data_IF_565433352557
#
_entry.id   IF_565433352557
#
_cell.length_a   1.000
_cell.length_b   1.000
_cell.length_c   1.000
_cell.angle_alpha   90.00
_cell.angle_beta   90.00
_cell.angle_gamma   90.00
#
_symmetry.space_group_name_H-M   'P 1'
#
loop_
_entity.id
_entity.type
_entity.pdbx_description
1 polymer ?
#
# COMPACT_ATOMS: atom_id res chain seq x y z
N UNK A 1 -48.20 -0.62 -54.95
CA UNK A 1 -47.29 0.06 -54.27
C UNK A 1 -46.89 -1.30 -53.01
N UNK A 2 -45.39 -1.34 -53.50
CA UNK A 2 -44.50 -2.74 -52.80
C UNK A 2 -43.82 -1.59 -51.75
N UNK A 3 -44.32 -1.46 -49.82
CA UNK A 3 -43.23 -0.81 -49.21
C UNK A 3 -41.95 -1.95 -48.86
N UNK A 4 -41.02 -1.76 -49.52
CA UNK A 4 -39.71 -2.59 -48.55
C UNK A 4 -39.38 -2.46 -47.50
N UNK A 5 -39.27 -3.13 -46.23
CA UNK A 5 -38.51 -3.07 -45.48
C UNK A 5 -37.18 -3.58 -45.34
N UNK A 6 -36.15 -2.56 -45.06
CA UNK A 6 -34.78 -3.17 -44.57
C UNK A 6 -34.75 -3.30 -43.64
N UNK A 7 -34.50 -5.28 -43.15
CA UNK A 7 -33.84 -5.22 -42.27
C UNK A 7 -32.54 -5.32 -41.83
N UNK A 8 -32.15 -4.65 -40.76
CA UNK A 8 -30.86 -3.84 -40.52
C UNK A 8 -30.57 -4.97 -39.38
N UNK A 9 -29.49 -6.03 -39.93
CA UNK A 9 -29.02 -7.16 -38.94
C UNK A 9 -27.75 -6.48 -38.52
N UNK A 10 -27.75 -6.46 -36.89
CA UNK A 10 -26.86 -6.08 -35.68
C UNK A 10 -25.90 -7.24 -35.69
N UNK A 11 -24.69 -7.21 -36.12
CA UNK A 11 -24.04 -8.44 -35.60
C UNK A 11 -23.08 -8.13 -34.13
N UNK A 12 -23.70 -8.75 -33.29
CA UNK A 12 -22.80 -8.51 -32.13
C UNK A 12 -21.52 -9.37 -31.92
N UNK A 13 -20.42 -8.98 -31.72
CA UNK A 13 -19.18 -9.33 -31.90
C UNK A 13 -18.89 -9.73 -30.20
N UNK A 14 -19.12 -10.75 -29.86
CA UNK A 14 -18.57 -11.47 -28.58
C UNK A 14 -16.96 -11.44 -28.18
N UNK A 15 -16.42 -10.47 -28.22
CA UNK A 15 -15.14 -10.55 -27.77
C UNK A 15 -14.66 -11.49 -26.37
N UNK A 16 -14.14 -12.71 -26.21
CA UNK A 16 -13.79 -13.56 -25.61
C UNK A 16 -12.21 -13.25 -25.09
N UNK A 17 -12.59 -12.23 -23.44
CA UNK A 17 -11.54 -12.26 -23.14
C UNK A 17 -10.69 -13.46 -22.76
N UNK A 18 -10.08 -13.99 -22.93
CA UNK A 18 -9.20 -14.59 -22.61
C UNK A 18 -8.13 -14.76 -21.15
N UNK A 19 -8.58 -15.21 -20.03
CA UNK A 19 -8.35 -15.35 -18.88
C UNK A 19 -6.86 -16.03 -19.06
N UNK A 20 -5.38 -15.42 -19.20
CA UNK A 20 -4.37 -15.77 -19.13
C UNK A 20 -4.18 -15.66 -17.51
N UNK A 21 -3.91 -16.95 -17.34
CA UNK A 21 -3.05 -17.57 -15.32
C UNK A 21 -1.68 -16.93 -15.68
N UNK A 22 -1.58 -16.33 -14.94
CA UNK A 22 -0.20 -15.97 -14.76
C UNK A 22 -0.12 -15.56 -13.52
N UNK A 23 0.76 -16.26 -12.64
CA UNK A 23 0.94 -15.32 -11.28
C UNK A 23 1.43 -13.76 -10.96
N UNK A 24 0.12 -13.05 -11.25
CA UNK A 24 0.85 -11.60 -10.89
C UNK A 24 0.61 -11.16 -9.68
N UNK A 25 1.43 -10.36 -9.47
CA UNK A 25 1.22 -8.78 -8.87
C UNK A 25 0.21 -8.15 -8.65
N UNK A 26 -0.53 -7.71 -7.56
CA UNK A 26 -1.85 -6.89 -7.64
C UNK A 26 -1.71 -5.79 -8.26
N UNK A 27 -2.08 -5.54 -9.18
CA UNK A 27 -2.10 -4.50 -9.90
C UNK A 27 -2.43 -2.87 -9.47
N UNK A 28 -1.18 -2.33 -9.13
CA UNK A 28 -1.31 -1.28 -8.39
C UNK A 28 -1.71 0.03 -8.57
N UNK A 29 -2.82 0.56 -7.91
CA UNK A 29 -3.56 1.36 -8.61
C UNK A 29 -2.90 2.76 -9.68
N UNK A 30 -3.30 3.03 -10.82
CA UNK A 30 -3.15 4.16 -11.64
C UNK A 30 -2.92 5.20 -10.67
N UNK A 31 -1.15 5.69 -10.81
CA UNK A 31 -1.13 6.88 -9.61
C UNK A 31 -1.01 6.89 -8.27
N UNK A 32 -0.21 5.84 -7.60
CA UNK A 32 -0.01 5.12 -6.88
C UNK A 32 1.28 5.23 -6.42
N UNK A 33 2.16 5.63 -5.50
CA UNK A 33 3.25 5.74 -5.30
C UNK A 33 3.83 5.14 -4.01
N UNK A 34 4.94 3.99 -3.68
CA UNK A 34 5.66 3.29 -2.95
C UNK A 34 6.53 3.95 -2.43
N UNK A 35 6.35 3.76 -1.37
CA UNK A 35 7.20 4.16 0.05
C UNK A 35 7.99 3.26 1.00
N UNK A 36 9.34 2.74 0.99
CA UNK A 36 10.03 2.52 1.74
C UNK A 36 10.32 2.93 3.29
N UNK A 37 9.93 2.04 4.09
CA UNK A 37 10.03 2.84 6.02
C UNK A 37 11.31 1.80 6.46
N UNK A 38 11.38 2.25 7.08
CA UNK A 38 12.95 1.76 8.09
C UNK A 38 12.28 1.93 9.43
N UNK A 39 12.65 1.28 10.44
CA UNK A 39 12.66 1.99 11.71
C UNK A 39 14.33 1.79 12.58
N UNK A 40 14.53 3.30 13.09
CA UNK A 40 15.87 3.60 13.83
C UNK A 40 15.89 2.26 14.68
N UNK A 41 17.60 2.03 14.72
CA UNK A 41 18.40 1.15 15.42
C UNK A 41 17.89 0.00 15.10
N UNK A 42 16.67 -0.40 14.28
CA UNK A 42 16.57 -1.96 14.01
C UNK A 42 17.41 -2.19 12.26
N UNK A 43 17.59 -3.17 12.21
CA UNK A 43 18.22 -4.25 11.03
C UNK A 43 17.24 -3.37 9.28
N UNK A 44 17.59 -3.69 8.51
CA UNK A 44 17.34 -3.66 7.02
C UNK A 44 16.10 -4.81 6.84
N UNK A 45 16.34 -6.01 7.64
CA UNK A 45 15.30 -6.61 7.46
C UNK A 45 13.89 -6.22 8.23
N UNK A 46 13.69 -5.36 8.57
CA UNK A 46 12.61 -4.65 9.23
C UNK A 46 12.00 -3.50 8.38
N UNK A 47 12.50 -3.79 7.09
CA UNK A 47 11.66 -2.63 6.10
C UNK A 47 10.37 -2.81 5.55
N UNK A 48 9.81 -1.89 5.59
CA UNK A 48 8.32 -2.44 4.79
C UNK A 48 7.87 -1.42 3.68
N UNK A 49 6.81 -2.03 3.42
CA UNK A 49 6.76 -1.04 2.17
C UNK A 49 5.05 -0.16 2.52
N UNK A 50 4.85 1.01 2.08
CA UNK A 50 3.71 1.71 1.92
C UNK A 50 3.36 2.17 0.49
N UNK A 51 2.14 1.78 -0.22
CA UNK A 51 1.53 2.50 -1.32
C UNK A 51 0.51 3.29 -1.31
N UNK A 52 0.55 4.54 -1.59
CA UNK A 52 -0.99 5.40 -1.52
C UNK A 52 -1.07 6.41 -3.06
N UNK A 53 -2.24 6.77 -2.89
CA UNK A 53 -2.43 7.52 -3.66
C UNK A 53 -2.85 9.08 -3.34
N UNK A 54 -3.04 8.99 -1.51
CA UNK A 54 -3.09 10.15 -1.44
C UNK A 54 -2.15 11.33 -1.15
N UNK A 55 -2.64 12.44 -1.96
CA UNK A 55 -1.56 13.57 -2.30
C UNK A 55 -0.94 14.15 -1.14
N UNK A 56 -1.20 14.17 0.40
CA UNK A 56 -1.04 14.57 1.35
C UNK A 56 -0.12 13.99 1.68
N UNK A 57 -0.30 12.57 1.73
CA UNK A 57 1.31 11.48 2.43
C UNK A 57 2.15 11.34 1.06
N UNK A 58 2.05 11.67 -0.30
CA UNK A 58 3.10 11.66 -1.34
C UNK A 58 4.26 12.93 -0.73
N UNK A 59 2.98 14.36 -0.54
CA UNK A 59 3.87 15.48 -0.53
C UNK A 59 4.65 15.28 0.73
N UNK A 60 3.95 15.35 1.80
CA UNK A 60 5.08 14.58 2.97
C UNK A 60 6.01 13.87 2.79
N UNK A 61 5.85 12.79 2.62
CA UNK A 61 6.88 12.07 2.42
C UNK A 61 7.82 12.14 1.37
N UNK A 62 8.05 13.19 0.26
CA UNK A 62 8.89 13.55 -0.46
C UNK A 62 9.25 14.58 0.27
N UNK A 63 8.67 15.74 1.40
CA UNK A 63 9.55 16.55 2.50
C UNK A 63 10.09 15.83 2.76
N UNK A 64 10.25 14.91 4.02
CA UNK A 64 10.75 13.95 4.79
C UNK A 64 12.12 13.99 4.17
N UNK A 65 12.19 13.05 2.73
CA UNK A 65 13.10 12.79 1.85
C UNK A 65 13.97 13.43 1.41
N UNK A 66 14.10 15.10 1.38
CA UNK A 66 14.43 16.41 1.23
C UNK A 66 15.72 16.28 2.48
N UNK A 67 15.23 15.67 3.95
CA UNK A 67 15.76 15.93 4.88
C UNK A 67 16.81 14.78 5.32
N UNK A 68 17.99 15.42 5.95
CA UNK A 68 18.62 14.22 6.89
C UNK A 68 18.01 13.01 7.02
N UNK A 69 18.63 11.78 7.18
CA UNK A 69 17.53 10.80 7.85
C UNK A 69 17.87 11.03 9.19
N UNK A 70 18.73 11.31 9.99
CA UNK A 70 18.27 12.12 11.40
C UNK A 70 17.52 13.15 11.77
N UNK A 71 16.67 13.79 10.80
CA UNK A 71 15.63 14.90 10.66
C UNK A 71 14.31 14.75 10.58
N UNK A 72 14.23 13.58 10.10
CA UNK A 72 12.86 12.49 9.10
C UNK A 72 11.90 11.95 10.26
N UNK A 73 11.59 13.03 10.98
CA UNK A 73 10.82 12.58 12.64
C UNK A 73 9.65 12.32 12.53
N UNK A 74 8.80 12.44 11.21
CA UNK A 74 7.25 11.81 11.01
C UNK A 74 7.35 10.04 11.11
N UNK A 75 7.04 9.61 11.46
CA UNK A 75 6.54 7.94 11.23
C UNK A 75 5.15 7.98 10.54
N UNK A 76 4.76 6.43 9.93
CA UNK A 76 3.80 6.44 9.14
C UNK A 76 2.82 5.41 10.00
N UNK A 77 1.85 6.01 10.26
CA UNK A 77 0.58 5.37 11.01
C UNK A 77 -0.73 4.82 9.99
N UNK A 78 -1.26 3.48 10.20
CA UNK A 78 -2.14 3.02 9.15
C UNK A 78 -2.70 1.92 9.43
N UNK A 79 -3.80 1.51 8.68
CA UNK A 79 -4.73 0.08 9.54
C UNK A 79 -4.13 -0.83 8.76
N UNK A 80 -4.27 -2.15 9.04
CA UNK A 80 -3.67 -2.99 8.77
C UNK A 80 -4.43 -3.89 8.15
N UNK A 81 -3.69 -4.91 6.76
CA UNK A 81 -4.58 -5.33 6.28
C UNK A 81 -4.21 -7.01 6.06
N UNK A 82 -4.50 -7.95 5.62
CA UNK A 82 -4.15 -8.89 5.55
C UNK A 82 -3.32 -9.07 4.22
N UNK A 83 -2.18 -9.64 3.60
CA UNK A 83 -1.83 -10.25 2.01
C UNK A 83 -0.60 -9.00 2.14
N UNK A 84 0.28 -9.04 1.28
CA UNK A 84 1.09 -8.06 1.08
C UNK A 84 0.87 -6.70 0.29
N UNK A 85 -0.66 -7.00 -0.41
CA UNK A 85 -1.02 -5.75 -1.14
C UNK A 85 -0.65 -5.64 -2.83
N UNK A 86 0.15 -6.21 -2.66
CA UNK A 86 1.24 -6.34 -4.01
C UNK A 86 2.55 -5.42 -4.12
N UNK A 87 2.56 -4.98 -2.63
CA UNK A 87 3.99 -3.76 -2.57
C UNK A 87 4.73 -4.07 -1.18
N UNK A 88 4.30 -4.90 -0.52
CA UNK A 88 5.04 -4.97 1.19
C UNK A 88 5.01 -6.54 1.00
N UNK A 89 6.17 -7.07 -0.15
CA UNK A 89 6.43 -7.70 -0.72
C UNK A 89 7.41 -8.44 0.59
N UNK A 90 7.40 -9.71 1.04
CA UNK A 90 8.22 -10.36 2.36
C UNK A 90 7.46 -10.69 3.34
N UNK A 91 5.69 -9.55 3.43
CA UNK A 91 5.40 -9.49 4.23
C UNK A 91 4.04 -10.17 4.28
N UNK A 92 3.56 -11.02 5.50
CA UNK A 92 1.68 -11.11 4.80
C UNK A 92 0.53 -10.28 5.13
N UNK A 93 1.24 -8.78 5.63
CA UNK A 93 0.52 -7.39 5.70
C UNK A 93 0.65 -6.61 5.01
N UNK A 94 -0.11 -5.53 5.15
CA UNK A 94 0.10 -4.24 4.40
C UNK A 94 -0.69 -3.15 4.75
N UNK A 95 -0.56 -1.60 5.11
CA UNK A 95 -1.23 -0.49 5.21
C UNK A 95 -2.00 -0.44 4.30
N UNK A 96 -3.15 0.51 4.91
CA UNK A 96 -4.44 1.12 4.14
C UNK A 96 -4.72 2.30 4.90
N UNK A 97 -5.44 3.25 4.38
CA UNK A 97 -5.62 4.60 4.76
C UNK A 97 -4.48 4.94 5.67
N UNK A 98 -3.13 5.13 5.20
CA UNK A 98 -1.92 5.59 5.65
C UNK A 98 -1.55 6.95 5.94
N UNK A 99 -0.91 7.11 6.74
CA UNK A 99 -0.96 9.03 6.79
C UNK A 99 0.61 9.03 7.76
N UNK A 100 1.51 10.07 7.73
CA UNK A 100 2.19 10.43 7.93
C UNK A 100 2.03 11.32 9.29
N UNK A 101 2.51 11.24 10.58
CA UNK A 101 2.31 11.49 11.63
C UNK A 101 3.69 12.20 12.49
N UNK A 102 3.15 13.22 13.11
CA UNK A 102 4.20 13.46 14.08
C UNK A 102 4.08 13.00 15.97
N UNK A 103 3.00 12.00 16.06
CA UNK A 103 2.72 12.41 17.40
C UNK A 103 1.47 10.82 16.75
N UNK A 104 1.47 9.80 18.09
CA UNK A 104 0.47 8.81 17.88
C UNK A 104 -0.18 8.71 19.92
N UNK A 105 -1.72 8.75 20.11
CA UNK A 105 -1.49 8.10 21.07
C UNK A 105 -2.30 6.70 21.56
N UNK A 106 -2.37 6.18 20.42
CA UNK A 106 -2.56 4.54 20.27
C UNK A 106 -1.51 3.98 20.81
N UNK A 107 -1.91 2.48 21.05
CA UNK A 107 -1.38 1.46 21.72
C UNK A 107 -1.09 0.60 20.34
N UNK A 108 -0.48 1.34 19.00
CA UNK A 108 -0.56 0.75 17.88
C UNK A 108 1.31 0.72 17.20
N UNK A 109 2.38 0.99 18.51
CA UNK A 109 3.74 0.91 17.95
C UNK A 109 3.80 -0.88 17.94
N UNK A 110 5.57 -0.98 17.26
CA UNK A 110 5.66 -2.04 17.00
C UNK A 110 7.21 -1.87 16.27
N UNK A 111 7.11 -3.10 15.85
CA UNK A 111 8.05 -3.83 14.48
C UNK A 111 6.88 -4.61 13.33
N UNK A 112 7.63 -4.52 12.36
CA UNK A 112 7.48 -4.95 10.82
C UNK A 112 7.15 -6.61 11.87
N UNK A 113 8.25 -7.53 12.31
CA UNK A 113 8.06 -9.01 12.54
C UNK A 113 7.82 -9.26 13.76
N UNK A 114 7.34 -8.08 14.57
CA UNK A 114 6.01 -8.57 15.30
C UNK A 114 4.95 -8.38 14.78
N UNK A 115 4.42 -7.71 13.98
CA UNK A 115 2.96 -8.06 13.49
C UNK A 115 2.96 -9.35 12.83
N UNK A 116 4.25 -9.84 12.18
CA UNK A 116 3.79 -10.96 11.25
C UNK A 116 3.69 -12.05 12.18
N UNK A 117 4.37 -12.16 13.13
CA UNK A 117 4.56 -12.83 14.75
C UNK A 117 2.91 -13.37 14.93
N UNK A 118 2.61 -12.86 15.16
CA UNK A 118 1.13 -12.42 16.07
C UNK A 118 0.12 -11.69 14.84
N UNK A 119 0.00 -12.25 13.66
CA UNK A 119 -0.57 -11.47 12.51
C UNK A 119 -2.25 -11.01 12.76
N UNK A 120 -2.83 -12.66 13.43
CA UNK A 120 -4.35 -12.31 14.30
C UNK A 120 -4.76 -11.35 15.05
N UNK A 121 -3.85 -11.42 15.90
CA UNK A 121 -4.21 -10.15 16.91
C UNK A 121 -3.74 -8.71 16.39
N UNK A 122 -3.13 -8.70 15.68
CA UNK A 122 -2.53 -7.39 14.92
C UNK A 122 -3.93 -7.12 14.22
N UNK A 123 -4.58 -7.96 13.46
CA UNK A 123 -5.67 -7.55 12.48
C UNK A 123 -6.60 -7.68 13.27
N UNK A 124 -6.83 -7.95 14.43
CA UNK A 124 -8.32 -8.13 15.33
C UNK A 124 -8.25 -7.70 16.17
N UNK A 125 -7.70 -6.77 16.90
CA UNK A 125 -7.65 -6.20 17.98
C UNK A 125 -6.89 -5.19 18.00
N UNK A 126 -5.49 -5.23 17.41
CA UNK A 126 -4.44 -4.01 17.46
C UNK A 126 -5.31 -2.83 16.29
N UNK A 127 -5.48 -3.30 15.17
CA UNK A 127 -5.91 -3.23 13.64
C UNK A 127 -5.46 -1.94 13.33
N UNK A 128 -4.21 -1.28 13.81
CA UNK A 128 -3.58 -0.28 13.52
C UNK A 128 -1.97 -0.81 13.45
N UNK A 129 -1.01 -0.06 12.87
CA UNK A 129 0.49 0.02 12.92
C UNK A 129 0.95 0.86 12.68
N UNK A 130 1.80 2.20 14.04
CA UNK A 130 2.04 3.20 13.95
C UNK A 130 3.29 3.16 14.56
N UNK A 131 4.85 2.03 13.73
CA UNK A 131 5.73 2.27 14.70
C UNK A 131 6.11 3.88 14.37
N UNK A 132 6.40 4.24 15.93
CA UNK A 132 7.28 5.33 16.15
C UNK A 132 8.49 5.98 15.81
N UNK A 133 9.17 4.42 15.70
CA UNK A 133 10.89 4.43 15.53
C UNK A 133 11.06 4.84 13.87
N UNK A 134 9.67 4.68 13.21
CA UNK A 134 10.21 4.38 11.65
C UNK A 134 10.04 5.90 11.29
N UNK A 135 10.72 5.64 9.90
CA UNK A 135 10.61 7.37 9.30
C UNK A 135 10.97 7.07 7.79
N UNK A 136 10.84 7.67 6.41
CA UNK A 136 10.66 7.33 5.38
C UNK A 136 12.11 6.55 4.70
N UNK A 137 12.55 5.86 4.24
CA UNK A 137 13.29 5.59 4.04
C UNK A 137 13.96 6.04 2.41
N UNK A 138 12.96 5.69 1.42
CA UNK A 138 13.07 5.94 -0.15
C UNK A 138 11.71 5.78 -0.91
N UNK A 139 11.44 6.80 -1.90
CA UNK A 139 10.69 6.29 -2.52
C UNK A 139 11.16 5.02 -3.67
N UNK A 140 10.01 3.97 -3.97
CA UNK A 140 10.35 2.93 -4.85
C UNK A 140 9.85 3.38 -5.85
N UNK A 141 10.61 2.89 -7.03
CA UNK A 141 10.34 2.92 -8.45
C UNK A 141 9.71 1.63 -8.66
#
# INVERSE_FOLDING_TARGET
MVSTKLLSSIALALSLASCGGGGGDAPTEPGAVTFAFRLRGLPASEEFRVSTTSPSLISQARAQLLLPESQRMMFISGTIQLGSGGYNLGWSWHLTQAELVDAATEVCDGRPSLVQADLDYWLDVVQRFCPWGSYVYAEVL
#
